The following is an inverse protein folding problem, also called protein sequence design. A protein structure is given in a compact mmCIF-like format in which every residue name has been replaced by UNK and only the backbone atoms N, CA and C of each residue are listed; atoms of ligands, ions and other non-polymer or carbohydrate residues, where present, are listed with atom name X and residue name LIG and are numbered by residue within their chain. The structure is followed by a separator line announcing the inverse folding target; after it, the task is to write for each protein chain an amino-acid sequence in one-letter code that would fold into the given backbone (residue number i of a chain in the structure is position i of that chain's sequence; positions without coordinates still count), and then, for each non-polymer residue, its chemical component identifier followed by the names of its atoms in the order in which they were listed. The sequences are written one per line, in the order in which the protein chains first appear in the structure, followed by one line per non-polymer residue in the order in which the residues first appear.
data_IF_806860492535
#
_entry.id   IF_806860492535
#
_cell.length_a   1.000
_cell.length_b   1.000
_cell.length_c   1.000
_cell.angle_alpha   90.00
_cell.angle_beta   90.00
_cell.angle_gamma   90.00
#
_symmetry.space_group_name_H-M   'P 1'
#
loop_
_entity.id
_entity.type
_entity.pdbx_description
1 polymer ?
#
# COMPACT_ATOMS: atom_id res chain seq x y z
N UNK A 1 10.51 -16.59 16.05
CA UNK A 1 10.20 -15.89 14.65
C UNK A 1 9.70 -14.83 15.39
N UNK A 2 9.97 -13.75 15.67
CA UNK A 2 9.51 -12.32 16.02
C UNK A 2 8.27 -11.76 15.48
N UNK A 3 7.40 -11.54 16.54
CA UNK A 3 6.06 -11.32 15.84
C UNK A 3 5.73 -9.78 15.14
N UNK A 4 7.51 -9.28 15.13
CA UNK A 4 7.54 -7.89 14.73
C UNK A 4 7.92 -8.09 12.75
N UNK A 5 8.99 -9.31 12.29
CA UNK A 5 9.36 -9.48 11.31
C UNK A 5 8.01 -9.73 10.31
N UNK A 6 7.07 -10.80 10.91
CA UNK A 6 6.02 -10.84 10.17
C UNK A 6 4.93 -9.87 9.87
N UNK A 7 4.95 -9.07 11.05
CA UNK A 7 3.98 -8.06 10.56
C UNK A 7 4.74 -6.83 9.66
N UNK A 8 6.22 -6.81 10.00
CA UNK A 8 6.89 -5.97 8.79
C UNK A 8 6.55 -6.39 7.31
N UNK A 9 6.57 -7.94 7.12
CA UNK A 9 6.36 -8.27 5.63
C UNK A 9 4.63 -8.21 5.34
N UNK A 10 4.22 -8.50 6.21
CA UNK A 10 2.66 -8.14 5.92
C UNK A 10 2.28 -6.87 5.43
N UNK A 11 2.81 -5.83 6.08
CA UNK A 11 2.82 -4.57 5.23
C UNK A 11 3.62 -4.70 4.14
N UNK A 12 4.58 -5.16 3.98
CA UNK A 12 5.18 -5.16 2.82
C UNK A 12 4.43 -5.44 1.51
N UNK A 13 3.71 -6.33 2.02
CA UNK A 13 2.64 -7.48 1.05
C UNK A 13 1.38 -6.48 0.57
N UNK A 14 1.35 -5.87 1.73
CA UNK A 14 -0.11 -4.65 1.28
C UNK A 14 0.36 -3.53 0.46
N UNK A 15 1.36 -3.28 0.87
CA UNK A 15 2.11 -1.98 0.00
C UNK A 15 1.94 -2.24 -1.39
N UNK A 16 2.75 -3.32 -1.59
CA UNK A 16 3.08 -4.30 -3.05
C UNK A 16 1.60 -4.12 -3.94
N UNK A 17 0.61 -5.35 -2.88
CA UNK A 17 -1.12 -5.01 -3.88
C UNK A 17 -1.58 -4.16 -3.91
N UNK A 18 -1.77 -3.32 -2.98
CA UNK A 18 -2.04 -1.74 -2.99
C UNK A 18 -1.62 -0.93 -4.53
N UNK A 19 -0.26 -1.27 -4.54
CA UNK A 19 0.29 -0.52 -5.98
C UNK A 19 0.09 -1.42 -7.02
N UNK A 20 0.22 -2.45 -7.11
CA UNK A 20 -0.78 -3.78 -8.50
C UNK A 20 -2.08 -3.20 -8.47
N UNK A 21 -3.22 -2.66 -7.21
CA UNK A 21 -4.21 -3.04 -8.01
C UNK A 21 -4.19 -1.12 -8.19
N UNK A 22 -3.39 -0.26 -7.93
CA UNK A 22 -3.66 0.98 -8.41
C UNK A 22 -3.16 1.02 -10.08
N UNK A 23 -1.98 0.29 -10.14
CA UNK A 23 -1.64 0.52 -11.77
C UNK A 23 -2.67 -0.13 -12.60
N UNK A 24 -3.65 -1.07 -11.93
CA UNK A 24 -4.40 -2.18 -12.90
C UNK A 24 -5.67 -1.15 -12.92
N UNK A 25 -6.01 -0.41 -11.96
CA UNK A 25 -7.13 0.68 -12.03
C UNK A 25 -6.37 1.64 -13.06
N UNK A 26 -5.90 2.06 -12.98
CA UNK A 26 -5.17 3.21 -13.72
C UNK A 26 -5.22 2.28 -15.70
N UNK A 27 -5.21 1.10 -15.59
CA UNK A 27 -5.40 0.76 -17.07
C UNK A 27 -6.62 0.40 -17.09
N UNK A 28 -7.79 0.31 -16.28
CA UNK A 28 -8.87 0.35 -16.50
C UNK A 28 -9.58 1.24 -17.01
N UNK A 29 -9.21 2.62 -16.26
CA UNK A 29 -9.71 3.84 -16.67
C UNK A 29 -9.59 4.41 -18.10
N UNK A 30 -8.48 4.15 -18.54
CA UNK A 30 -8.09 4.10 -19.87
C UNK A 30 -9.26 3.32 -20.92
N UNK A 31 -9.56 2.16 -20.17
CA UNK A 31 -10.60 1.29 -21.21
C UNK A 31 -11.63 1.57 -21.31
N UNK A 32 -12.67 1.84 -19.87
CA UNK A 32 -14.00 2.08 -19.51
C UNK A 32 -14.07 3.45 -19.27
N UNK A 33 -13.35 4.58 -19.38
CA UNK A 33 -13.57 5.86 -18.87
C UNK A 33 -14.61 5.86 -17.84
N UNK A 34 -14.59 4.97 -16.78
CA UNK A 34 -15.58 4.91 -15.56
C UNK A 34 -15.15 5.80 -14.81
N UNK A 35 -15.64 6.82 -13.71
CA UNK A 35 -15.41 7.46 -12.73
C UNK A 35 -14.80 6.85 -11.48
N UNK A 36 -15.76 5.61 -11.67
CA UNK A 36 -15.36 4.41 -10.26
C UNK A 36 -14.03 3.97 -10.48
N UNK A 37 -13.51 3.60 -11.71
CA UNK A 37 -11.51 3.13 -11.41
C UNK A 37 -11.08 4.31 -11.20
N UNK A 38 -11.10 5.74 -11.70
CA UNK A 38 -10.49 6.66 -11.00
C UNK A 38 -10.61 6.76 -8.97
N UNK A 39 -11.89 7.02 -8.84
CA UNK A 39 -11.99 6.48 -7.13
C UNK A 39 -11.01 5.79 -6.76
N UNK A 40 -11.12 4.07 -7.47
CA UNK A 40 -10.67 3.10 -7.01
C UNK A 40 -8.97 3.30 -6.95
N UNK A 41 -8.41 3.93 -8.12
CA UNK A 41 -6.99 4.29 -8.19
C UNK A 41 -6.64 5.17 -6.75
N UNK A 42 -7.32 6.35 -6.90
CA UNK A 42 -7.35 7.33 -6.15
C UNK A 42 -7.52 6.38 -4.35
N UNK A 43 -8.25 5.72 -4.13
CA UNK A 43 -8.36 5.18 -2.55
C UNK A 43 -6.98 4.16 -2.24
N UNK A 44 -6.34 3.17 -4.08
CA UNK A 44 -5.52 2.16 -3.74
C UNK A 44 -4.50 2.95 -3.58
N UNK A 45 -4.07 4.37 -4.31
CA UNK A 45 -2.79 4.81 -3.99
C UNK A 45 -2.93 5.69 -2.47
N UNK A 46 -3.84 6.17 -2.37
CA UNK A 46 -3.86 6.34 -0.48
C UNK A 46 -3.65 5.61 0.44
N UNK A 47 -4.58 4.52 -0.07
CA UNK A 47 -4.07 3.21 0.91
C UNK A 47 -2.87 2.67 0.90
N UNK A 48 -2.04 2.98 0.15
CA UNK A 48 -0.63 2.73 -0.35
C UNK A 48 0.37 3.33 0.42
N UNK A 49 0.03 4.53 0.48
CA UNK A 49 0.93 5.74 1.37
C UNK A 49 0.44 5.71 2.73
N UNK A 50 -0.72 5.05 3.12
CA UNK A 50 -1.18 5.25 4.29
C UNK A 50 -0.43 4.02 4.99
N UNK A 51 -0.56 2.92 4.20
CA UNK A 51 0.65 1.62 4.39
C UNK A 51 2.03 1.95 4.47
N UNK A 52 2.72 2.60 3.58
CA UNK A 52 4.41 3.28 3.87
C UNK A 52 4.58 3.97 4.89
N UNK A 53 3.91 4.65 4.59
CA UNK A 53 3.72 5.82 6.08
C UNK A 53 3.71 4.88 7.83
N UNK A 54 2.63 3.71 7.85
CA UNK A 54 2.55 3.04 9.09
C UNK A 54 3.74 2.51 9.24
N UNK A 55 4.35 1.51 8.09
CA UNK A 55 5.52 0.62 7.51
C UNK A 55 6.97 1.48 8.30
N UNK A 56 6.85 2.67 7.86
CA UNK A 56 8.09 3.34 7.95
C UNK A 56 8.46 3.80 9.24
N UNK A 57 7.38 4.27 9.97
CA UNK A 57 6.73 4.62 11.41
C UNK A 57 7.25 3.64 12.65
N UNK A 58 6.67 1.92 11.94
CA UNK A 58 6.78 1.11 12.62
C UNK A 58 8.44 0.80 12.44
N UNK A 59 9.20 0.79 11.62
CA UNK A 59 10.37 0.83 11.14
C UNK A 59 11.25 2.14 12.08
N UNK A 60 11.03 3.28 12.04
CA UNK A 60 11.59 3.83 12.79
C UNK A 60 11.38 3.83 13.97
N UNK A 61 10.31 3.52 14.68
CA UNK A 61 10.36 3.06 15.92
C UNK A 61 10.96 1.88 16.54
N UNK A 62 11.15 0.78 15.82
CA UNK A 62 11.86 -0.59 15.79
C UNK A 62 12.92 0.05 15.69
N UNK A 63 13.93 1.05 15.12
CA UNK A 63 15.67 1.09 14.88
C UNK A 63 15.62 1.98 15.87
N UNK A 64 14.83 2.60 16.31
CA UNK A 64 15.08 3.85 17.70
C UNK A 64 15.10 2.89 19.15
N UNK A 65 15.60 1.41 18.96
CA UNK A 65 15.46 1.02 20.19
C UNK A 65 16.40 -0.06 20.30
N UNK A 66 17.77 0.15 19.22
CA UNK A 66 18.77 -0.91 19.08
C UNK A 66 20.16 0.29 19.87
#
# INVERSE_FOLDING_TARGET
MSLRAFHLLFIALSVVLTAFFAAWAAGQYQRAHEMSYALTGVASVASGIGLAVYGAAFQRKTKKLS
#
